data_IF_574584992450
#
_entry.id   IF_574584992450
#
_cell.length_a   1.000
_cell.length_b   1.000
_cell.length_c   1.000
_cell.angle_alpha   90.00
_cell.angle_beta   90.00
_cell.angle_gamma   90.00
#
_symmetry.space_group_name_H-M   'P 1'
#
loop_
_entity.id
_entity.type
_entity.pdbx_description
1 polymer ?
#
# COMPACT_ATOMS: atom_id res chain seq x y z
N UNK A 1 -4.65 -1.90 13.53
CA UNK A 1 -5.86 -2.75 12.97
C UNK A 1 -6.04 -3.45 12.07
N UNK A 2 -4.73 -2.07 11.10
CA UNK A 2 -4.67 -3.37 9.60
C UNK A 2 -3.65 -4.43 9.67
N UNK A 3 -2.98 -4.44 10.79
CA UNK A 3 -2.19 -5.77 11.07
C UNK A 3 -3.26 -6.91 11.56
N UNK A 4 -4.46 -6.99 12.19
CA UNK A 4 -5.12 -8.08 12.43
C UNK A 4 -5.95 -8.31 11.18
N UNK A 5 -6.51 -7.69 9.95
CA UNK A 5 -6.71 -8.05 8.69
C UNK A 5 -5.81 -8.67 8.09
N UNK A 6 -4.90 -8.61 8.04
CA UNK A 6 -3.16 -8.86 7.59
C UNK A 6 -2.92 -10.18 7.78
N UNK A 7 -3.11 -10.21 9.28
CA UNK A 7 -3.05 -11.92 9.91
C UNK A 7 -3.88 -12.69 9.23
N UNK A 8 -4.99 -12.57 9.13
CA UNK A 8 -5.82 -13.80 8.97
C UNK A 8 -6.56 -13.54 8.00
N UNK A 9 -6.29 -12.72 6.68
CA UNK A 9 -6.43 -12.92 5.34
C UNK A 9 -5.03 -13.62 4.87
N UNK A 10 -3.81 -14.00 5.42
CA UNK A 10 -2.88 -14.82 5.71
C UNK A 10 -2.73 -16.18 5.68
N UNK A 11 -3.90 -15.97 7.25
CA UNK A 11 -4.21 -17.43 7.53
C UNK A 11 -5.05 -17.90 6.74
N UNK A 12 -5.75 -17.49 5.68
CA UNK A 12 -6.90 -18.46 4.86
C UNK A 12 -6.02 -18.26 3.52
N UNK A 13 -4.53 -17.81 3.48
CA UNK A 13 -3.89 -18.23 2.08
C UNK A 13 -4.21 -16.79 1.14
N UNK A 14 -4.68 -16.13 1.63
CA UNK A 14 -5.02 -14.41 1.08
C UNK A 14 -3.79 -13.40 0.78
N UNK A 15 -2.71 -13.82 -0.10
CA UNK A 15 -1.64 -12.72 -0.38
C UNK A 15 -2.17 -10.86 -0.33
N UNK A 16 -1.70 -10.47 0.52
CA UNK A 16 -1.68 -9.06 1.18
C UNK A 16 -0.51 -8.07 0.66
N UNK A 17 -1.26 -6.63 0.39
CA UNK A 17 -0.34 -5.57 0.49
C UNK A 17 -0.60 -4.57 1.47
N UNK A 18 0.45 -4.30 2.23
CA UNK A 18 0.09 -2.74 3.55
C UNK A 18 0.19 -1.76 3.14
N UNK A 19 -0.60 -0.81 2.52
CA UNK A 19 -0.08 0.31 2.55
C UNK A 19 0.22 1.30 3.87
N UNK A 20 1.53 1.86 4.01
CA UNK A 20 1.40 2.36 5.34
C UNK A 20 1.48 3.82 4.58
N UNK A 21 1.73 4.86 5.32
CA UNK A 21 2.19 6.53 4.65
C UNK A 21 3.23 6.86 4.32
N UNK A 22 4.52 5.75 4.68
CA UNK A 22 5.74 5.94 4.33
C UNK A 22 5.66 5.63 2.83
N UNK A 23 6.33 6.07 1.83
CA UNK A 23 6.62 6.38 0.01
C UNK A 23 7.58 4.98 0.34
N UNK A 24 7.12 3.91 -0.38
CA UNK A 24 7.92 2.46 -0.84
C UNK A 24 9.42 3.22 -0.68
N UNK A 25 9.60 3.97 -1.79
CA UNK A 25 11.15 4.55 -1.95
C UNK A 25 11.95 5.30 -1.38
N UNK A 26 11.07 5.68 -0.16
CA UNK A 26 11.71 6.72 0.93
C UNK A 26 12.42 6.00 1.92
N UNK A 27 11.88 4.65 1.84
CA UNK A 27 12.44 3.48 3.34
C UNK A 27 13.53 3.28 3.23
N UNK A 28 14.55 3.35 4.34
CA UNK A 28 15.94 3.28 4.51
C UNK A 28 16.36 1.89 3.70
N UNK A 29 15.57 0.71 3.96
CA UNK A 29 15.96 -0.50 3.56
C UNK A 29 15.56 -0.62 1.59
N UNK A 30 14.85 0.06 1.41
CA UNK A 30 14.93 0.50 0.20
C UNK A 30 15.96 1.26 -0.62
N UNK A 31 16.19 1.63 0.09
CA UNK A 31 17.57 3.03 -0.83
C UNK A 31 18.39 2.36 -0.52
N UNK A 32 18.89 1.11 0.33
CA UNK A 32 20.17 0.71 0.24
C UNK A 32 20.39 -0.17 -0.28
N UNK A 33 19.32 -1.33 -0.71
CA UNK A 33 18.70 -2.29 -1.67
C UNK A 33 19.24 -1.72 -2.78
N UNK A 34 18.43 -0.78 -3.27
CA UNK A 34 18.91 0.17 -4.59
C UNK A 34 19.84 0.29 -5.04
N UNK A 35 21.02 1.37 -3.73
CA UNK A 35 21.83 1.37 -3.92
C UNK A 35 23.18 0.08 -4.23
N UNK A 36 22.80 -1.18 -3.34
CA UNK A 36 23.42 -2.19 -3.31
C UNK A 36 23.50 -3.21 -5.07
N UNK A 37 22.28 -2.55 -5.49
CA UNK A 37 21.71 -3.08 -7.02
C UNK A 37 22.39 -2.40 -8.06
N UNK A 38 22.49 -1.00 -7.67
CA UNK A 38 23.29 -0.26 -8.52
C UNK A 38 24.87 0.10 -8.47
N UNK A 39 25.56 -0.50 -7.64
CA UNK A 39 26.83 -1.31 -7.34
C UNK A 39 27.02 -2.04 -7.95
N UNK A 40 26.37 -3.18 -7.73
CA UNK A 40 26.50 -4.44 -8.34
C UNK A 40 26.46 -4.80 -9.97
N UNK A 41 25.33 -3.86 -10.37
CA UNK A 41 25.46 -3.51 -11.98
C UNK A 41 26.52 -2.98 -12.75
N UNK A 42 27.29 -2.56 -12.08
CA UNK A 42 28.80 -1.95 -12.90
C UNK A 42 29.19 -3.22 -13.15
N UNK A 43 29.21 -4.16 -12.84
CA UNK A 43 30.65 -5.31 -13.04
C UNK A 43 29.78 -6.81 -13.25
N UNK A 44 30.01 -7.09 -14.89
CA UNK A 44 29.19 -8.17 -15.65
C UNK A 44 29.77 -9.36 -14.25
N UNK A 45 28.66 -9.84 -13.50
CA UNK A 45 29.02 -11.27 -12.69
C UNK A 45 29.40 -12.73 -14.02
N UNK A 46 29.01 -12.69 -15.13
CA UNK A 46 28.83 -13.92 -15.68
C UNK A 46 27.45 -14.62 -15.75
N UNK A 47 26.66 -14.91 -14.59
CA UNK A 47 25.88 -15.33 -13.88
C UNK A 47 24.68 -15.25 -14.63
N UNK A 48 23.28 -15.82 -14.88
CA UNK A 48 22.02 -14.92 -14.46
C UNK A 48 21.89 -14.06 -13.80
N UNK A 49 21.33 -12.44 -14.00
CA UNK A 49 21.31 -11.57 -13.83
C UNK A 49 20.11 -11.28 -12.37
N UNK A 50 19.70 -12.34 -12.53
CA UNK A 50 18.16 -12.55 -11.87
C UNK A 50 18.78 -13.49 -10.41
N UNK A 51 19.81 -14.87 -10.75
CA UNK A 51 20.21 -15.08 -9.82
C UNK A 51 21.12 -13.80 -8.97
N UNK A 52 21.75 -13.13 -9.95
CA UNK A 52 22.33 -12.32 -9.01
C UNK A 52 21.70 -11.37 -8.30
N UNK A 53 20.64 -10.61 -8.93
CA UNK A 53 19.98 -9.63 -7.76
C UNK A 53 19.24 -10.49 -6.32
N UNK A 54 18.65 -12.09 -6.81
CA UNK A 54 18.50 -12.73 -5.29
C UNK A 54 19.85 -12.18 -4.63
N UNK A 55 21.06 -12.54 -4.60
CA UNK A 55 22.51 -12.90 -3.87
C UNK A 55 22.43 -11.52 -3.29
N UNK A 56 22.24 -9.95 -4.27
CA UNK A 56 22.29 -9.44 -3.66
C UNK A 56 21.05 -8.37 -2.78
N UNK A 57 19.63 -9.04 -2.85
CA UNK A 57 18.56 -8.94 -1.81
C UNK A 57 19.08 -9.79 -0.44
N UNK A 58 19.41 -11.15 -0.65
CA UNK A 58 19.65 -11.59 0.54
C UNK A 58 19.66 -11.34 1.76
N UNK A 59 20.63 -10.46 1.99
CA UNK A 59 21.37 -9.56 3.19
C UNK A 59 20.10 -8.51 3.80
N UNK A 60 18.84 -8.56 2.75
CA UNK A 60 17.60 -7.56 3.26
C UNK A 60 16.46 -8.53 3.69
N UNK A 61 17.22 -10.00 3.79
CA UNK A 61 15.96 -10.65 4.48
C UNK A 61 14.90 -11.14 3.53
N UNK A 62 13.35 -11.21 3.66
CA UNK A 62 12.39 -11.56 3.17
C UNK A 62 11.01 -10.58 3.09
N UNK A 63 11.22 -9.58 3.66
CA UNK A 63 10.42 -8.88 3.77
C UNK A 63 9.47 -8.05 2.56
N UNK A 64 8.03 -7.61 2.58
CA UNK A 64 7.34 -7.08 0.95
C UNK A 64 8.12 -6.49 0.44
N UNK A 65 9.26 -5.63 0.65
CA UNK A 65 9.55 -5.00 -0.55
C UNK A 65 10.70 -6.17 -1.34
N UNK A 66 11.72 -6.65 -0.55
CA UNK A 66 12.70 -7.80 -1.40
C UNK A 66 11.03 -8.44 -2.15
N UNK A 67 10.22 -9.32 -1.32
CA UNK A 67 9.36 -9.67 -2.46
C UNK A 67 8.94 -8.96 -3.76
N UNK A 68 8.80 -7.75 -3.51
CA UNK A 68 7.75 -6.98 -4.57
C UNK A 68 9.15 -6.36 -5.92
N UNK A 69 10.35 -6.36 -5.17
CA UNK A 69 11.53 -6.20 -5.87
C UNK A 69 11.53 -7.52 -7.20
N UNK A 70 11.78 -8.62 -6.15
CA UNK A 70 11.69 -9.87 -7.10
C UNK A 70 10.53 -10.44 -7.76
N UNK A 71 9.60 -10.28 -7.50
CA UNK A 71 7.97 -10.34 -8.61
C UNK A 71 8.30 -9.34 -9.89
N UNK A 72 8.39 -8.10 -9.26
CA UNK A 72 9.09 -7.15 -10.81
C UNK A 72 10.05 -7.77 -11.62
N UNK A 73 10.96 -8.22 -10.85
CA UNK A 73 11.98 -8.64 -11.68
C UNK A 73 12.02 -10.27 -12.30
N UNK A 74 11.43 -11.19 -11.87
CA UNK A 74 10.45 -12.02 -12.66
C UNK A 74 9.54 -11.76 -13.68
N UNK A 75 8.92 -10.71 -13.58
CA UNK A 75 8.05 -10.26 -14.44
C UNK A 75 8.45 -9.95 -15.66
N UNK A 76 9.53 -8.62 -15.41
CA UNK A 76 10.61 -8.08 -16.66
C UNK A 76 11.63 -9.40 -17.14
N UNK A 77 12.10 -10.19 -16.78
CA UNK A 77 12.59 -11.65 -17.16
C UNK A 77 11.70 -12.06 -17.80
N UNK A 78 10.38 -12.62 -17.79
CA UNK A 78 9.29 -13.05 -18.50
C UNK A 78 9.11 -12.03 -19.42
N UNK A 79 9.30 -10.75 -19.54
CA UNK A 79 8.93 -9.95 -20.96
C UNK A 79 9.97 -9.84 -21.53
N UNK A 80 11.50 -10.52 -21.30
CA UNK A 80 12.72 -10.46 -22.32
C UNK A 80 13.78 -9.63 -21.61
N UNK A 81 13.33 -9.04 -20.32
CA UNK A 81 14.91 -8.02 -19.89
C UNK A 81 15.81 -9.32 -19.42
N UNK A 82 17.11 -9.01 -19.74
CA UNK A 82 18.71 -9.92 -19.94
C UNK A 82 19.95 -9.19 -19.29
N UNK A 83 19.26 -7.97 -18.31
CA UNK A 83 20.27 -7.74 -17.28
C UNK A 83 19.85 -6.90 -16.35
N UNK A 84 20.46 -7.00 -15.36
CA UNK A 84 20.44 -5.99 -13.91
C UNK A 84 19.95 -4.42 -13.90
N UNK A 85 20.91 -4.02 -15.37
CA UNK A 85 21.03 -2.51 -15.71
C UNK A 85 19.62 -2.30 -16.30
N UNK A 86 18.75 -2.84 -17.03
CA UNK A 86 17.38 -3.28 -17.52
C UNK A 86 16.63 -3.29 -16.08
N UNK A 87 16.49 -4.13 -15.57
CA UNK A 87 16.15 -3.62 -14.33
C UNK A 87 15.99 -2.75 -13.48
N UNK A 88 16.89 -2.07 -13.35
CA UNK A 88 17.36 -0.66 -12.96
C UNK A 88 16.74 0.43 -12.91
N UNK A 89 16.67 0.47 -15.00
CA UNK A 89 15.96 1.50 -15.81
C UNK A 89 14.70 1.65 -15.14
N UNK A 90 14.11 0.42 -15.39
CA UNK A 90 12.62 0.16 -14.52
C UNK A 90 12.23 0.69 -13.95
N UNK A 91 13.01 0.52 -12.51
CA UNK A 91 12.69 0.98 -11.00
C UNK A 91 13.11 2.88 -10.96
N UNK A 92 14.01 3.16 -11.65
CA UNK A 92 14.42 4.84 -11.90
C UNK A 92 13.15 5.53 -12.67
N UNK A 93 12.69 4.69 -13.40
CA UNK A 93 11.37 5.08 -14.26
C UNK A 93 9.66 5.16 -13.04
N UNK A 94 10.00 4.03 -12.35
CA UNK A 94 8.73 3.84 -11.21
C UNK A 94 9.42 4.86 -10.10
N UNK A 95 10.84 4.95 -9.36
CA UNK A 95 10.49 6.16 -8.73
C UNK A 95 10.23 7.65 -9.31
N UNK A 96 10.59 7.88 -10.63
CA UNK A 96 10.35 9.14 -11.02
C UNK A 96 8.62 9.32 -10.94
N UNK A 97 7.81 8.14 -11.48
CA UNK A 97 6.47 8.60 -11.47
C UNK A 97 5.64 8.22 -9.89
N UNK A 98 6.65 7.50 -8.89
CA UNK A 98 5.89 7.07 -7.54
C UNK A 98 5.45 6.05 -7.91
N UNK A 99 5.48 5.26 -8.93
CA UNK A 99 4.82 3.67 -8.95
C UNK A 99 5.68 2.43 -8.54
N UNK A 100 5.75 2.34 -6.97
CA UNK A 100 6.85 1.14 -6.30
C UNK A 100 5.92 -0.13 -7.04
N UNK A 101 6.53 -1.41 -6.91
CA UNK A 101 6.77 -2.83 -7.74
C UNK A 101 5.56 -2.69 -6.02
N UNK A 102 4.67 -3.58 -6.31
CA UNK A 102 3.99 -4.50 -5.62
C UNK A 102 3.43 -5.88 -5.72
N UNK A 103 3.23 -6.00 -4.93
CA UNK A 103 3.12 -8.04 -5.05
C UNK A 103 1.43 -8.31 -5.17
N UNK A 104 0.98 -9.13 -6.44
CA UNK A 104 -0.64 -9.38 -6.21
C UNK A 104 -1.09 -9.74 -5.05
N UNK A 105 -2.07 -9.14 -4.38
CA UNK A 105 -3.35 -9.21 -3.75
C UNK A 105 -3.84 -8.77 -3.11
N UNK A 106 -4.73 -8.41 -2.13
CA UNK A 106 -5.53 -7.02 -1.27
C UNK A 106 -4.80 -6.16 -1.04
N UNK A 107 -5.01 -5.35 -1.29
CA UNK A 107 -4.23 -4.30 -0.61
C UNK A 107 -5.10 -3.57 0.74
N UNK A 108 -4.14 -3.36 1.99
CA UNK A 108 -5.03 -2.83 2.80
C UNK A 108 -4.33 -1.62 3.12
N UNK A 109 -5.03 -0.68 3.24
CA UNK A 109 -4.88 0.68 3.70
C UNK A 109 -5.79 1.47 4.67
N UNK A 110 -5.24 2.54 5.27
CA UNK A 110 -6.48 3.12 5.82
C UNK A 110 -6.94 4.33 4.54
N UNK A 111 -7.95 4.99 4.89
CA UNK A 111 -8.50 5.90 4.40
C UNK A 111 -7.61 7.01 4.07
N UNK A 112 -6.65 7.57 4.75
CA UNK A 112 -5.75 8.46 4.27
C UNK A 112 -4.65 7.86 3.82
N UNK A 113 -4.08 6.64 3.05
CA UNK A 113 -3.38 5.94 2.85
C UNK A 113 -3.58 5.33 0.97
N UNK A 114 -5.16 5.57 1.40
CA UNK A 114 -5.87 5.40 -0.11
C UNK A 114 -5.83 6.22 -0.58
N UNK A 115 -5.62 7.77 -0.21
CA UNK A 115 -5.79 9.07 -1.56
C UNK A 115 -4.87 9.15 -2.50
N UNK A 116 -5.17 9.36 -3.70
CA UNK A 116 -4.59 9.14 -4.81
C UNK A 116 -4.62 7.48 -5.78
N UNK A 117 -4.82 6.66 -5.07
CA UNK A 117 -5.02 5.31 -5.60
C UNK A 117 -6.44 4.92 -5.51
N UNK A 118 -6.88 4.32 -7.15
CA UNK A 118 -8.19 3.56 -6.72
C UNK A 118 -7.87 1.81 -7.32
N UNK A 119 -9.38 1.29 -7.09
CA UNK A 119 -9.17 -0.21 -7.73
C UNK A 119 -10.75 -0.47 -8.16
N UNK A 120 -10.69 -1.31 -8.65
CA UNK A 120 -12.42 -2.19 -8.94
C UNK A 120 -13.12 -2.50 -7.99
N UNK A 121 -12.53 -2.90 -7.23
CA UNK A 121 -13.42 -3.39 -5.90
C UNK A 121 -12.60 -2.99 -4.76
N UNK A 122 -13.96 -2.41 -3.62
CA UNK A 122 -13.12 -1.56 -2.23
C UNK A 122 -14.08 -2.72 -1.24
N UNK A 123 -13.57 -2.87 -0.40
CA UNK A 123 -14.28 -3.29 0.60
C UNK A 123 -13.97 -2.03 2.07
N UNK A 124 -14.61 -1.16 2.04
CA UNK A 124 -14.82 -0.05 3.31
C UNK A 124 -14.89 -1.25 4.48
N UNK A 125 -13.96 -1.26 5.35
CA UNK A 125 -14.47 -1.74 6.71
C UNK A 125 -14.14 -1.36 7.68
N UNK A 126 -15.47 -1.34 8.69
CA UNK A 126 -15.64 -0.72 10.28
C UNK A 126 -16.08 0.57 9.97
N UNK A 127 -17.32 0.97 9.10
CA UNK A 127 -17.79 2.01 9.07
C UNK A 127 -19.27 2.15 10.10
N UNK A 128 -18.36 2.13 11.55
CA UNK A 128 -19.54 2.20 12.45
C UNK A 128 -19.27 3.77 13.22
N UNK A 129 -20.31 3.65 14.09
CA UNK A 129 -20.58 4.99 14.78
C UNK A 129 -19.43 5.51 16.03
N UNK A 130 -18.95 4.21 16.44
CA UNK A 130 -17.49 3.79 16.99
C UNK A 130 -16.15 4.18 16.70
N UNK A 131 -16.16 4.62 15.30
CA UNK A 131 -14.80 4.41 14.11
C UNK A 131 -15.12 5.37 13.59
N UNK A 132 -16.03 5.79 12.71
CA UNK A 132 -16.49 6.69 11.82
C UNK A 132 -17.59 7.53 12.07
N UNK A 133 -17.52 9.09 12.60
CA UNK A 133 -16.14 9.69 12.92
C UNK A 133 -15.63 9.25 13.78
N UNK A 134 -13.77 9.43 14.18
CA UNK A 134 -12.96 9.17 15.13
C UNK A 134 -13.76 10.25 16.03
N UNK A 135 -14.49 9.55 16.95
CA UNK A 135 -14.44 10.92 18.22
C UNK A 135 -12.76 10.94 18.96
N UNK A 136 -12.22 12.12 18.85
CA UNK A 136 -11.03 12.58 19.49
C UNK A 136 -11.91 12.91 20.90
N UNK A 137 -11.32 12.12 21.65
CA UNK A 137 -12.04 12.15 23.33
C UNK A 137 -12.29 13.63 23.33
N UNK A 138 -13.07 14.01 24.25
CA UNK A 138 -13.63 15.12 24.38
C UNK A 138 -12.74 16.21 25.72
N UNK A 139 -11.48 16.88 24.98
CA UNK A 139 -10.85 17.29 25.65
C UNK A 139 -10.51 18.53 25.11
N UNK A 140 -11.16 19.08 24.11
CA UNK A 140 -10.99 20.96 23.82
C UNK A 140 -12.30 21.48 23.62
N UNK A 141 -12.56 22.08 24.25
CA UNK A 141 -13.66 23.17 24.36
C UNK A 141 -13.88 24.40 23.50
N UNK A 142 -13.85 23.63 22.27
CA UNK A 142 -14.24 25.14 21.02
C UNK A 142 -15.12 24.30 20.02
N UNK A 143 -16.59 24.97 20.20
CA UNK A 143 -17.42 24.18 18.97
C UNK A 143 -16.75 24.18 17.95
N UNK A 144 -16.08 24.98 17.29
CA UNK A 144 -15.99 25.35 15.84
C UNK A 144 -14.54 24.30 15.70
N UNK A 145 -14.24 23.86 16.43
CA UNK A 145 -13.09 22.54 16.19
C UNK A 145 -13.66 21.32 15.99
N UNK A 146 -14.68 20.97 16.42
CA UNK A 146 -15.80 20.12 16.66
C UNK A 146 -16.39 19.85 14.85
N UNK A 147 -16.68 21.31 14.49
CA UNK A 147 -17.57 21.18 13.09
C UNK A 147 -16.05 20.82 12.30
N UNK A 148 -15.30 21.60 12.30
CA UNK A 148 -14.14 21.59 11.46
C UNK A 148 -13.40 19.74 11.40
N UNK A 149 -13.45 19.34 12.81
CA UNK A 149 -12.74 17.91 12.52
C UNK A 149 -13.91 16.81 12.09
N UNK A 150 -15.36 16.70 12.25
CA UNK A 150 -16.56 16.16 11.47
C UNK A 150 -16.40 16.78 9.87
N UNK A 151 -16.08 17.82 9.67
CA UNK A 151 -15.85 17.35 7.84
C UNK A 151 -14.67 17.37 7.46
N UNK A 152 -13.63 16.87 7.98
CA UNK A 152 -12.29 16.73 7.86
C UNK A 152 -12.73 14.96 7.24
N UNK A 153 -13.34 14.20 8.82
CA UNK A 153 -13.61 12.92 8.83
C UNK A 153 -14.45 12.79 7.47
N UNK A 154 -15.60 13.85 7.08
CA UNK A 154 -16.72 13.42 5.91
C UNK A 154 -15.62 13.12 4.89
N UNK A 155 -15.03 14.35 4.97
CA UNK A 155 -14.06 14.36 3.44
C UNK A 155 -13.47 13.23 3.58
N UNK A 156 -12.80 12.61 4.49
CA UNK A 156 -12.04 11.29 4.16
C UNK A 156 -12.94 10.09 4.08
N UNK A 157 -13.82 10.06 4.42
CA UNK A 157 -15.40 8.75 4.36
C UNK A 157 -15.68 8.80 3.00
N UNK A 158 -15.88 10.08 2.28
CA UNK A 158 -15.82 10.37 0.74
C UNK A 158 -14.67 9.77 -0.31
N UNK A 159 -13.31 10.16 0.36
CA UNK A 159 -12.07 9.58 -0.40
C UNK A 159 -12.26 8.22 -0.41
N UNK A 160 -12.09 7.58 0.64
CA UNK A 160 -12.83 6.09 0.40
C UNK A 160 -14.18 5.69 -0.28
N UNK A 161 -15.55 6.03 -0.44
CA UNK A 161 -16.39 5.56 -1.25
C UNK A 161 -15.82 6.20 -2.76
N UNK A 162 -14.95 6.82 -3.31
CA UNK A 162 -14.74 7.29 -4.63
C UNK A 162 -13.30 6.18 -4.89
N UNK A 163 -12.79 5.49 -4.40
CA UNK A 163 -11.51 4.24 -4.73
C UNK A 163 -11.80 3.23 -5.54
N UNK A 164 -13.17 3.61 -5.26
CA UNK A 164 -13.83 1.99 -5.89
C UNK A 164 -14.45 2.58 -7.41
N UNK A 165 -14.10 1.73 -8.52
CA UNK A 165 -14.05 2.09 -9.95
C UNK A 165 -15.35 1.25 -10.23
N UNK A 166 -15.74 0.23 -9.53
CA UNK A 166 -17.24 -0.66 -10.20
C UNK A 166 -17.91 -1.02 -9.19
N UNK A 167 -17.38 -1.81 -7.77
CA UNK A 167 -17.72 -2.15 -6.34
C UNK A 167 -17.46 -1.34 -5.11
N UNK A 168 -17.76 -0.82 -4.33
CA UNK A 168 -17.74 -1.04 -3.09
C UNK A 168 -18.68 -1.50 -2.09
N UNK A 169 -18.32 -2.78 -1.48
CA UNK A 169 -18.92 -3.12 -0.03
C UNK A 169 -18.46 -2.34 1.21
N UNK A 170 -19.32 -2.11 2.08
CA UNK A 170 -19.19 -1.11 3.54
C UNK A 170 -19.63 -2.22 4.40
N UNK A 171 -18.98 -2.56 5.26
CA UNK A 171 -19.26 -3.27 6.84
C UNK A 171 -19.52 -2.29 7.79
N UNK A 172 -20.16 -2.49 8.29
CA UNK A 172 -20.21 -2.21 10.30
C UNK A 172 -20.91 -3.00 11.25
N UNK A 173 -19.83 -3.08 12.38
CA UNK A 173 -20.82 -3.15 13.29
C UNK A 173 -21.37 -2.77 14.48
N UNK A 174 -22.31 -3.39 14.95
CA UNK A 174 -23.17 -2.46 15.86
C UNK A 174 -23.91 -1.47 15.10
N UNK A 175 -24.02 -0.39 15.60
CA UNK A 175 -24.51 0.95 15.34
C UNK A 175 -23.59 1.38 13.50
N UNK A 176 -24.70 1.83 12.62
CA UNK A 176 -23.64 1.75 11.60
C UNK A 176 -23.58 3.98 11.27
N UNK A 177 -22.05 4.35 10.84
CA UNK A 177 -21.98 5.26 10.94
C UNK A 177 -23.04 6.30 10.60
N UNK A 178 -22.90 7.77 11.21
CA UNK A 178 -24.16 8.58 10.48
C UNK A 178 -23.78 9.16 9.23
N UNK A 179 -22.17 9.18 8.66
CA UNK A 179 -22.04 9.12 7.66
C UNK A 179 -22.61 7.96 6.44
N UNK A 180 -23.00 6.48 6.86
CA UNK A 180 -23.34 5.98 5.80
C UNK A 180 -24.70 6.09 5.65
N UNK A 181 -25.33 6.32 7.40
CA UNK A 181 -27.17 6.37 6.85
C UNK A 181 -27.35 7.85 6.46
N UNK A 182 -26.27 8.80 6.11
CA UNK A 182 -26.71 10.06 5.38
C UNK A 182 -26.92 9.48 3.80
N UNK A 183 -26.50 8.21 3.60
CA UNK A 183 -26.17 7.52 1.88
C UNK A 183 -27.38 7.40 1.69
N UNK A 184 -27.92 7.05 2.63
CA UNK A 184 -29.31 6.01 2.38
C UNK A 184 -30.75 6.87 2.27
N UNK A 185 -30.58 8.08 2.21
CA UNK A 185 -31.80 9.39 2.04
C UNK A 185 -31.30 10.21 0.96
#
# INVERSE_FOLDING_TARGET
>A
QLENYERELKATGIATNLKTSEKFFDRVEVKEALRAIRNASVIPSGNDWFEDLQGILRPFGSGDFVQSLLFLAEDLKANGATSLRQFLREIEDRVEQNNPPTLPGVVLATLHAAKGLEWEHVFLVGASESFLPLRLTQSSSLAGKLESDLEEERRLFYVGLTRAKTEIQISYAGAPSPFLTALER
#
